data_IF_862504204703
#
_entry.id   IF_862504204703
#
_cell.length_a   1.000
_cell.length_b   1.000
_cell.length_c   1.000
_cell.angle_alpha   90.00
_cell.angle_beta   90.00
_cell.angle_gamma   90.00
#
_symmetry.space_group_name_H-M   'P 1'
#
loop_
_entity.id
_entity.type
_entity.pdbx_description
1 polymer ?
#
# COMPACT_ATOMS: atom_id res chain seq x y z
N UNK A 1 16.48 13.90 0.35
CA UNK A 1 16.75 14.50 1.71
C UNK A 1 16.73 12.86 2.62
N UNK A 2 18.36 12.39 2.97
CA UNK A 2 18.24 11.21 4.00
C UNK A 2 17.33 11.50 5.28
N UNK A 3 15.83 11.64 5.32
CA UNK A 3 15.54 11.86 6.57
C UNK A 3 15.46 10.63 7.49
N UNK A 4 15.95 11.33 8.98
CA UNK A 4 15.26 10.54 9.80
C UNK A 4 14.05 10.34 10.43
N UNK A 5 13.38 9.46 10.38
CA UNK A 5 12.17 9.04 10.76
C UNK A 5 10.92 9.90 10.99
N UNK A 6 10.02 9.90 10.54
CA UNK A 6 9.03 10.56 10.58
C UNK A 6 7.88 9.92 11.72
N UNK A 7 8.48 10.57 13.20
CA UNK A 7 7.17 9.81 13.94
C UNK A 7 5.96 11.05 14.78
N UNK A 8 4.70 10.65 14.94
CA UNK A 8 3.92 11.58 15.67
C UNK A 8 3.62 12.90 14.55
N UNK A 9 3.46 12.48 13.21
CA UNK A 9 3.47 13.52 12.39
C UNK A 9 1.73 13.61 12.27
N UNK A 10 1.33 14.59 12.57
CA UNK A 10 -0.54 14.52 12.53
C UNK A 10 -0.75 14.52 10.78
N UNK A 11 -0.24 15.45 10.07
CA UNK A 11 -0.37 15.31 8.79
C UNK A 11 0.27 15.32 7.86
N UNK A 12 0.58 14.94 6.41
CA UNK A 12 1.51 15.42 5.32
C UNK A 12 0.70 15.60 4.39
N UNK A 13 0.62 16.87 3.78
CA UNK A 13 0.06 17.24 2.69
C UNK A 13 1.27 18.01 1.12
N UNK A 14 0.41 17.55 0.47
CA UNK A 14 0.91 18.59 -0.92
C UNK A 14 2.44 18.28 -1.38
N UNK A 15 3.12 17.24 -0.73
CA UNK A 15 4.46 16.88 -1.01
C UNK A 15 4.96 16.02 -2.61
N UNK A 16 5.51 16.72 -3.08
CA UNK A 16 6.37 16.47 -4.02
C UNK A 16 7.26 14.89 -4.04
N UNK A 17 7.94 14.74 -3.45
CA UNK A 17 8.50 13.67 -3.18
C UNK A 17 8.98 13.24 -1.37
N UNK A 18 8.71 12.16 -0.94
CA UNK A 18 9.41 11.59 -0.34
C UNK A 18 9.94 10.44 -0.08
N UNK A 19 11.52 10.67 0.16
CA UNK A 19 12.11 9.42 -0.35
C UNK A 19 13.17 9.27 0.61
N UNK A 20 13.84 7.64 0.53
CA UNK A 20 15.16 7.33 1.38
C UNK A 20 14.81 7.73 3.04
N UNK A 21 13.86 7.75 3.84
CA UNK A 21 13.33 7.36 4.65
C UNK A 21 13.50 6.27 5.34
N UNK A 22 13.69 6.21 7.07
CA UNK A 22 13.97 5.01 7.26
C UNK A 22 12.11 4.47 8.02
N UNK A 23 12.52 5.41 8.59
CA UNK A 23 10.73 4.98 9.32
C UNK A 23 9.53 6.31 9.01
N UNK A 24 8.50 5.65 8.79
CA UNK A 24 7.17 6.66 9.14
C UNK A 24 6.17 5.99 9.99
N UNK A 25 6.10 6.32 11.00
CA UNK A 25 5.30 6.30 11.74
C UNK A 25 4.04 7.04 12.95
N UNK A 26 2.90 6.68 12.88
CA UNK A 26 1.93 7.21 13.81
C UNK A 26 1.71 8.34 12.96
N UNK A 27 1.32 8.01 11.94
CA UNK A 27 0.31 8.95 10.82
C UNK A 27 -1.12 9.19 10.58
N UNK A 28 -1.29 10.49 10.82
CA UNK A 28 -3.45 10.84 10.85
C UNK A 28 -3.56 10.39 8.90
N UNK A 29 -2.86 11.69 8.39
CA UNK A 29 -3.49 11.74 6.96
C UNK A 29 -1.87 11.92 6.05
N UNK A 30 -1.93 10.64 4.99
CA UNK A 30 -1.02 11.50 3.86
C UNK A 30 -1.94 11.57 2.41
N UNK A 31 -1.67 12.67 2.05
CA UNK A 31 -2.76 13.26 1.20
C UNK A 31 -1.86 14.24 0.47
N UNK A 32 -1.74 13.88 -1.33
CA UNK A 32 -1.09 14.41 -2.26
C UNK A 32 -0.70 14.82 -2.60
N UNK A 33 0.23 13.43 -2.40
CA UNK A 33 1.59 13.27 -2.57
C UNK A 33 1.99 12.53 -3.76
N UNK A 34 3.13 13.13 -4.63
CA UNK A 34 3.51 12.73 -6.31
C UNK A 34 4.32 11.39 -5.95
N UNK A 35 5.33 11.44 -5.41
CA UNK A 35 5.82 9.81 -5.42
C UNK A 35 6.68 9.92 -3.92
N UNK A 36 6.59 8.12 -3.37
CA UNK A 36 7.07 7.83 -2.39
C UNK A 36 8.53 6.73 -3.21
N UNK A 37 9.37 6.87 -2.49
CA UNK A 37 10.24 6.13 -2.87
C UNK A 37 10.78 5.31 -2.00
N UNK A 38 11.98 4.26 -1.65
CA UNK A 38 12.69 3.38 -1.10
C UNK A 38 12.57 4.59 0.62
N UNK A 39 11.45 3.39 1.04
CA UNK A 39 11.08 3.77 2.42
C UNK A 39 11.31 1.94 3.17
N UNK A 40 11.99 2.53 4.42
CA UNK A 40 12.10 1.16 4.98
C UNK A 40 11.01 0.22 5.91
N UNK A 41 10.00 1.28 6.47
CA UNK A 41 8.95 1.20 7.03
C UNK A 41 8.37 1.94 7.19
N UNK A 42 6.59 1.73 7.23
CA UNK A 42 5.58 2.53 6.81
C UNK A 42 4.89 2.15 8.51
N UNK A 43 4.06 2.37 9.43
CA UNK A 43 3.38 2.07 10.34
C UNK A 43 2.26 2.96 11.01
N UNK A 44 1.44 2.23 11.17
CA UNK A 44 0.11 3.00 11.85
C UNK A 44 0.17 4.09 11.43
N UNK A 45 -0.55 4.13 10.34
CA UNK A 45 -0.92 5.32 9.31
C UNK A 45 -2.51 4.68 8.98
N UNK A 46 -3.38 6.33 9.22
CA UNK A 46 -4.54 5.83 9.45
C UNK A 46 -5.31 6.05 7.75
N UNK A 47 -4.57 7.19 7.06
CA UNK A 47 -5.31 7.71 5.73
C UNK A 47 -4.29 8.26 4.65
N UNK A 48 -4.19 7.44 3.90
CA UNK A 48 -3.33 7.56 2.45
C UNK A 48 -4.18 7.89 0.98
N UNK A 49 -4.28 8.91 0.87
CA UNK A 49 -4.94 9.67 -0.33
C UNK A 49 -4.22 10.23 -1.09
N UNK A 50 -4.87 10.11 -2.59
CA UNK A 50 -4.36 10.80 -4.00
C UNK A 50 -2.37 10.75 -3.98
N UNK A 51 -2.17 9.54 -3.68
CA UNK A 51 -0.47 9.37 -4.34
C UNK A 51 -0.36 9.27 -5.48
N UNK A 52 0.85 9.39 -6.27
CA UNK A 52 0.93 9.20 -7.66
C UNK A 52 1.81 7.42 -7.53
N UNK A 53 2.85 7.91 -7.19
CA UNK A 53 3.71 5.99 -7.47
C UNK A 53 4.17 5.53 -5.88
N UNK A 54 4.42 4.97 -5.24
CA UNK A 54 5.07 4.36 -4.15
C UNK A 54 5.58 3.12 -4.86
N UNK A 55 7.03 3.32 -4.49
CA UNK A 55 8.10 2.48 -4.57
C UNK A 55 9.20 1.64 -3.90
N UNK A 56 9.26 1.02 -3.80
CA UNK A 56 11.13 0.68 -3.29
C UNK A 56 10.27 0.16 -1.40
N UNK A 57 9.31 0.15 -1.48
CA UNK A 57 9.10 0.05 0.13
C UNK A 57 9.24 -1.53 1.11
N UNK A 58 9.78 -1.23 2.05
CA UNK A 58 10.24 -2.85 2.46
C UNK A 58 8.75 -3.05 2.99
N UNK A 59 8.55 -2.15 4.25
CA UNK A 59 7.75 -2.75 5.38
C UNK A 59 6.77 -1.91 5.39
N UNK A 60 5.21 -2.38 5.03
CA UNK A 60 4.29 -1.49 5.33
C UNK A 60 3.04 -2.29 6.46
N UNK A 61 2.94 -1.85 7.79
CA UNK A 61 1.82 -2.10 8.80
C UNK A 61 1.21 -1.07 9.10
N UNK A 62 -0.16 -1.27 9.72
CA UNK A 62 -1.08 -1.08 10.20
C UNK A 62 -1.39 0.54 9.30
N UNK A 63 -2.01 0.20 8.47
CA UNK A 63 -2.68 1.19 7.60
C UNK A 63 -4.18 0.69 7.47
N UNK A 64 -5.17 1.74 7.90
CA UNK A 64 -6.46 1.69 7.65
C UNK A 64 -6.65 1.89 6.29
N UNK A 65 -6.82 3.11 6.08
CA UNK A 65 -7.32 3.38 4.55
C UNK A 65 -6.50 4.16 3.64
N UNK A 66 -6.47 3.23 2.45
CA UNK A 66 -5.79 3.91 0.88
C UNK A 66 -6.92 4.12 0.14
N UNK A 67 -6.48 5.21 -0.48
CA UNK A 67 -7.60 5.30 -1.30
C UNK A 67 -6.93 6.49 -3.14
N UNK A 68 -7.08 5.82 -4.17
CA UNK A 68 -6.44 6.86 -5.03
C UNK A 68 -5.10 6.76 -5.10
N UNK A 69 -4.55 5.56 -5.09
CA UNK A 69 -3.34 5.43 -5.85
C UNK A 69 -3.46 5.12 -7.24
N UNK A 70 -1.97 5.86 -7.74
CA UNK A 70 -1.64 5.72 -9.22
C UNK A 70 -1.10 4.08 -9.21
N UNK A 71 0.06 4.19 -8.70
CA UNK A 71 1.16 3.04 -8.82
C UNK A 71 1.84 2.78 -7.95
N UNK A 72 1.57 1.38 -7.47
CA UNK A 72 2.62 0.83 -6.03
C UNK A 72 3.55 -0.26 -7.00
N UNK A 73 4.75 -0.34 -7.01
CA UNK A 73 5.65 -0.83 -7.39
C UNK A 73 7.01 -1.57 -6.08
N UNK A 74 7.39 -2.52 -6.45
CA UNK A 74 8.37 -2.73 -5.46
C UNK A 74 8.34 -2.71 -4.20
N UNK A 75 7.06 -3.43 -3.54
CA UNK A 75 6.94 -3.53 -2.27
C UNK A 75 7.24 -4.94 -1.72
N UNK A 76 8.12 -4.91 -0.66
CA UNK A 76 8.41 -6.46 0.06
C UNK A 76 7.37 -7.28 0.22
N UNK A 77 6.70 -6.38 2.14
CA UNK A 77 5.64 -6.65 2.51
C UNK A 77 4.49 -5.85 3.38
N UNK A 78 3.08 -6.36 2.90
CA UNK A 78 2.26 -5.31 3.44
C UNK A 78 1.33 -6.20 4.21
N UNK A 79 1.29 -5.74 5.22
CA UNK A 79 0.74 -6.48 6.49
C UNK A 79 -0.48 -5.39 7.12
N UNK A 80 -1.53 -6.01 7.85
CA UNK A 80 -2.65 -5.36 8.77
C UNK A 80 -2.98 -4.32 8.33
N UNK A 81 -3.67 -4.49 6.58
CA UNK A 81 -4.43 -3.18 5.99
C UNK A 81 -6.21 -3.44 6.35
N UNK A 82 -6.82 -2.55 6.73
CA UNK A 82 -8.35 -2.46 6.43
C UNK A 82 -8.99 -2.37 5.04
N UNK A 83 -8.66 -1.08 4.54
CA UNK A 83 -9.27 -0.94 3.31
C UNK A 83 -8.21 -0.45 2.04
N UNK A 84 -8.07 -1.14 0.79
CA UNK A 84 -7.50 -0.51 -0.45
C UNK A 84 -8.48 -0.36 -1.45
N UNK A 85 -8.38 1.49 -1.86
CA UNK A 85 -9.46 1.80 -2.71
C UNK A 85 -9.00 2.08 -4.17
N UNK A 86 -9.37 1.77 -5.00
CA UNK A 86 -9.25 3.00 -6.38
C UNK A 86 -7.49 2.69 -6.35
N UNK A 87 -6.77 1.77 -6.40
CA UNK A 87 -5.57 1.96 -7.15
C UNK A 87 -5.52 1.59 -8.17
N UNK A 88 -4.94 1.74 -9.08
CA UNK A 88 -4.69 1.19 -10.54
C UNK A 88 -3.70 0.20 -10.53
N UNK A 89 -2.69 0.58 -10.54
CA UNK A 89 -1.13 -0.37 -10.90
C UNK A 89 -0.80 -0.68 -9.24
N UNK A 90 -0.99 -2.37 -9.21
CA UNK A 90 0.22 -2.95 -8.31
C UNK A 90 1.39 -4.41 -8.76
N UNK A 91 2.54 -4.04 -8.71
CA UNK A 91 3.08 -4.74 -9.49
C UNK A 91 4.46 -5.11 -8.47
N UNK A 92 5.38 -5.97 -8.86
CA UNK A 92 6.29 -7.08 -7.73
C UNK A 92 6.12 -6.70 -5.95
N UNK A 93 5.00 -7.03 -5.89
CA UNK A 93 4.65 -7.42 -4.37
C UNK A 93 4.77 -8.58 -3.55
N UNK A 94 6.24 -8.46 -2.81
CA UNK A 94 6.28 -9.97 -2.25
C UNK A 94 5.20 -10.13 -1.58
N UNK A 95 4.79 -10.28 -0.37
CA UNK A 95 3.96 -10.77 0.74
C UNK A 95 2.70 -9.51 1.05
N UNK A 96 1.33 -10.00 0.83
CA UNK A 96 0.13 -9.45 1.52
C UNK A 96 -0.11 -10.18 2.42
N UNK A 97 -0.22 -9.68 3.64
CA UNK A 97 -1.02 -10.61 4.95
C UNK A 97 -2.10 -9.34 5.72
N UNK A 98 -3.63 -10.26 5.92
CA UNK A 98 -4.14 -9.54 6.57
C UNK A 98 -4.78 -8.06 5.89
N UNK A 99 -5.36 -8.28 5.02
CA UNK A 99 -6.38 -7.35 4.43
C UNK A 99 -7.24 -6.99 4.33
N UNK A 100 -8.20 -6.39 4.89
CA UNK A 100 -9.98 -6.47 5.18
C UNK A 100 -10.76 -6.58 3.74
N UNK A 101 -10.42 -5.15 3.15
CA UNK A 101 -10.90 -4.95 1.87
C UNK A 101 -10.18 -4.42 0.95
N UNK A 102 -10.56 -5.18 -0.15
CA UNK A 102 -10.09 -4.27 -1.35
C UNK A 102 -10.79 -4.51 -2.53
N UNK A 103 -10.80 -3.19 -3.11
CA UNK A 103 -11.99 -2.82 -3.76
C UNK A 103 -11.50 -1.81 -5.54
N UNK A 104 -11.72 -2.22 -6.61
CA UNK A 104 -11.64 -0.68 -7.59
C UNK A 104 -10.05 -1.28 -7.66
N UNK A 105 -9.47 -2.36 -8.04
CA UNK A 105 -7.57 -2.18 -8.37
C UNK A 105 -7.92 -2.67 -9.98
N UNK A 106 -7.43 -2.38 -10.68
CA UNK A 106 -7.21 -2.48 -11.83
C UNK A 106 -6.29 -2.89 -12.28
N UNK A 107 -5.17 -3.36 -12.57
CA UNK A 107 -3.96 -3.92 -12.64
C UNK A 107 -3.20 -4.33 -11.17
N UNK A 108 -3.18 -6.14 -11.44
CA UNK A 108 -2.21 -6.72 -9.97
C UNK A 108 -1.56 -7.72 -10.52
N UNK A 109 0.05 -7.33 -10.72
CA UNK A 109 0.87 -8.08 -11.05
C UNK A 109 2.04 -8.84 -10.28
N UNK A 110 2.76 -9.98 -10.52
CA UNK A 110 3.68 -10.12 -9.82
C UNK A 110 3.92 -10.00 -8.14
N UNK A 111 2.39 -10.54 -7.61
CA UNK A 111 2.80 -11.14 -6.16
C UNK A 111 3.10 -12.41 -5.64
N UNK A 112 3.84 -12.76 -5.05
CA UNK A 112 4.20 -13.56 -4.42
C UNK A 112 3.45 -14.29 -3.57
N UNK A 113 3.12 -13.79 -2.98
CA UNK A 113 2.04 -14.56 -1.65
C UNK A 113 0.76 -13.72 -1.20
N UNK A 114 -0.02 -14.02 -1.25
CA UNK A 114 -1.77 -13.17 -0.57
C UNK A 114 -1.96 -14.30 0.32
N UNK A 115 -2.18 -13.86 1.76
CA UNK A 115 -2.62 -14.49 2.57
C UNK A 115 -4.14 -13.72 3.46
N UNK A 116 -4.64 -14.36 3.61
CA UNK A 116 -5.63 -13.12 5.16
C UNK A 116 -6.38 -12.27 4.16
N UNK A 117 -6.97 -11.98 3.08
CA UNK A 117 -7.50 -11.13 2.49
C UNK A 117 -9.17 -11.26 2.76
N UNK A 118 -9.97 -10.14 3.63
CA UNK A 118 -11.39 -11.07 3.87
C UNK A 118 -12.12 -11.04 2.37
N UNK A 119 -12.09 -9.18 1.55
CA UNK A 119 -13.27 -9.19 0.96
C UNK A 119 -12.63 -8.45 -0.52
N UNK A 120 -12.05 -8.92 -1.66
CA UNK A 120 -12.03 -8.26 -3.13
C UNK A 120 -13.14 -8.49 -3.90
N UNK A 121 -13.05 -6.70 -4.22
CA UNK A 121 -13.92 -6.44 -5.55
C UNK A 121 -13.45 -5.82 -6.16
N UNK A 122 -14.15 -5.84 -7.48
CA UNK A 122 -13.73 -5.16 -8.65
C UNK A 122 -11.96 -4.97 -9.03
N UNK A 123 -11.71 -5.90 -8.92
CA UNK A 123 -10.01 -6.32 -9.74
C UNK A 123 -10.52 -6.56 -11.20
N UNK A 124 -9.96 -5.92 -12.16
CA UNK A 124 -10.16 -6.24 -13.19
C UNK A 124 -9.30 -7.32 -14.35
N UNK A 125 -8.17 -7.35 -13.41
CA UNK A 125 -6.75 -8.00 -13.74
C UNK A 125 -5.87 -8.49 -13.10
N UNK A 126 -6.05 -9.67 -13.11
CA UNK A 126 -4.56 -10.58 -12.11
C UNK A 126 -4.36 -11.20 -12.67
N UNK A 127 -3.07 -11.43 -12.42
CA UNK A 127 -1.74 -11.75 -13.30
C UNK A 127 -0.49 -12.23 -12.16
N UNK A 128 0.15 -13.16 -12.95
CA UNK A 128 1.81 -13.43 -12.24
C UNK A 128 1.79 -13.78 -10.40
N UNK A 129 0.56 -14.04 -10.25
CA UNK A 129 0.21 -14.32 -8.72
C UNK A 129 0.48 -16.12 -8.59
N UNK A 130 1.42 -16.07 -7.08
CA UNK A 130 2.14 -17.30 -7.04
C UNK A 130 1.17 -18.22 -6.27
N UNK A 131 1.10 -17.68 -4.42
CA UNK A 131 0.69 -18.46 -3.84
C UNK A 131 -0.39 -17.58 -3.07
N UNK A 132 -1.83 -18.15 -3.17
CA UNK A 132 -3.06 -17.30 -2.73
C UNK A 132 -3.91 -18.07 -2.14
N UNK A 133 -3.86 -17.86 -0.18
CA UNK A 133 -4.47 -18.78 0.60
C UNK A 133 -5.72 -17.57 1.55
N UNK A 134 -6.74 -18.34 2.57
CA UNK A 134 -7.17 -17.54 3.11
C UNK A 134 -8.14 -16.10 2.61
N UNK A 135 -8.31 -16.31 1.16
CA UNK A 135 -8.64 -15.07 0.61
C UNK A 135 -10.59 -15.33 0.98
N UNK A 136 -11.45 -14.99 1.45
CA UNK A 136 -12.80 -15.22 1.50
C UNK A 136 -13.64 -15.02 0.46
N UNK A 137 -13.94 -14.26 0.07
CA UNK A 137 -15.10 -13.37 -0.92
C UNK A 137 -14.01 -12.60 -1.84
N UNK A 138 -14.63 -13.17 -2.93
CA UNK A 138 -13.81 -12.70 -4.42
C UNK A 138 -15.53 -12.08 -5.37
N UNK A 139 -15.14 -11.20 -5.79
CA UNK A 139 -16.25 -9.84 -6.75
C UNK A 139 -16.01 -9.64 -7.61
N UNK A 140 -15.83 -9.75 -8.66
CA UNK A 140 -15.21 -8.99 -9.76
C UNK A 140 -16.15 -7.67 -10.52
#
# INVERSE_FOLDING_TARGET
MRAEGHHGVKDIHGVKDICGVKDINEVKDICGVKDICGIMKICDVKNIWGVKDINEVKDTHGVKDIHGVKDINGVKDICGMKDINEVKDIHGVKAINGVKDIHGVKDICGVTKICGVKDICGVKDISGVKDIHGVKDIKS
#
